data_IF_109582455145
#
_entry.id   IF_109582455145
#
_cell.length_a   1.000
_cell.length_b   1.000
_cell.length_c   1.000
_cell.angle_alpha   90.00
_cell.angle_beta   90.00
_cell.angle_gamma   90.00
#
_symmetry.space_group_name_H-M   'P 1'
#
loop_
_entity.id
_entity.type
_entity.pdbx_description
1 polymer ?
#
# COMPACT_ATOMS: atom_id res chain seq x y z
N UNK A 1 -14.01 -24.34 -6.80
CA UNK A 1 -13.38 -23.52 -6.98
C UNK A 1 -12.17 -23.03 -5.74
N UNK A 2 -11.06 -22.88 -6.15
CA UNK A 2 -10.29 -22.97 -5.05
C UNK A 2 -10.29 -21.80 -4.09
N UNK A 3 -10.48 -21.86 -3.16
CA UNK A 3 -10.83 -20.36 -1.94
C UNK A 3 -9.80 -19.68 -2.13
N UNK A 4 -10.19 -18.54 -2.52
CA UNK A 4 -8.95 -17.49 -2.43
C UNK A 4 -8.23 -17.07 -1.81
N UNK A 5 -7.25 -17.13 -1.50
CA UNK A 5 -5.99 -16.61 -0.12
C UNK A 5 -6.48 -15.13 0.39
N UNK A 6 -5.91 -14.86 1.03
CA UNK A 6 -6.60 -14.02 2.55
C UNK A 6 -6.30 -12.69 1.28
N UNK A 7 -5.05 -12.55 0.54
CA UNK A 7 -5.21 -11.22 -0.62
C UNK A 7 -5.72 -11.18 -1.56
N UNK A 8 -6.32 -12.28 -1.84
CA UNK A 8 -7.47 -12.25 -3.21
C UNK A 8 -8.80 -11.85 -2.47
N UNK A 9 -9.00 -12.44 -1.48
CA UNK A 9 -10.35 -11.96 -0.76
C UNK A 9 -10.35 -10.19 -0.61
N UNK A 10 -9.23 -9.97 0.13
CA UNK A 10 -8.96 -8.34 0.06
C UNK A 10 -9.58 -7.49 -1.22
N UNK A 11 -8.32 -8.03 -2.17
CA UNK A 11 -8.51 -7.26 -3.23
C UNK A 11 -9.96 -7.41 -3.94
N UNK A 12 -10.51 -8.44 -3.80
CA UNK A 12 -12.00 -8.57 -4.26
C UNK A 12 -12.77 -7.66 -3.36
N UNK A 13 -12.72 -7.65 -2.31
CA UNK A 13 -13.82 -6.72 -1.45
C UNK A 13 -13.28 -5.20 -1.68
N UNK A 14 -11.70 -4.67 -2.08
CA UNK A 14 -11.61 -3.56 -2.25
C UNK A 14 -12.24 -2.56 -4.12
N UNK A 15 -11.84 -4.13 -5.06
CA UNK A 15 -12.40 -4.22 -6.23
C UNK A 15 -14.23 -3.51 -6.15
N UNK A 16 -14.76 -4.50 -5.51
CA UNK A 16 -16.41 -4.05 -5.17
C UNK A 16 -16.57 -2.94 -4.08
N UNK A 17 -15.96 -2.46 -3.55
CA UNK A 17 -15.96 -1.19 -3.16
C UNK A 17 -15.43 0.22 -4.19
N UNK A 18 -14.41 0.03 -4.87
CA UNK A 18 -14.38 0.79 -5.80
C UNK A 18 -15.19 1.22 -6.97
N UNK A 19 -15.80 -0.13 -7.37
CA UNK A 19 -16.34 -0.75 -8.82
C UNK A 19 -15.63 -0.32 -9.89
N UNK A 20 -14.26 -0.69 -9.49
CA UNK A 20 -13.13 -0.76 -10.92
C UNK A 20 -12.15 -1.76 -9.93
N UNK A 21 -11.17 -2.03 -10.91
CA UNK A 21 -9.95 -3.36 -10.67
C UNK A 21 -9.19 -1.74 -10.16
N UNK A 22 -8.26 -2.10 -9.20
CA UNK A 22 -7.25 -1.56 -8.13
C UNK A 22 -6.19 -1.77 -9.42
N UNK A 23 -5.11 -0.92 -9.29
CA UNK A 23 -3.92 -1.23 -9.77
C UNK A 23 -2.99 -2.06 -8.38
N UNK A 24 -1.59 -3.11 -9.43
CA UNK A 24 -1.25 -3.49 -8.12
C UNK A 24 -0.54 -2.94 -7.44
N UNK A 25 0.43 -1.77 -8.07
CA UNK A 25 0.58 -1.05 -7.25
C UNK A 25 0.38 0.78 -7.36
N UNK A 26 -0.91 0.60 -7.33
CA UNK A 26 -1.68 2.04 -6.93
C UNK A 26 -1.78 1.85 -5.82
N UNK A 27 -1.81 3.12 -4.70
CA UNK A 27 -2.12 3.32 -3.60
C UNK A 27 -3.74 3.29 -3.48
N UNK A 28 -4.40 2.88 -2.28
CA UNK A 28 -5.74 2.92 -1.83
C UNK A 28 -6.08 3.66 -1.39
N UNK A 29 -5.32 5.02 -0.99
CA UNK A 29 -5.78 6.12 -0.55
C UNK A 29 -6.20 7.41 -1.82
N UNK A 30 -5.09 7.05 -3.11
CA UNK A 30 -4.82 7.57 -4.35
C UNK A 30 -5.44 7.28 -5.01
N UNK A 31 -6.54 5.93 -4.97
CA UNK A 31 -7.77 5.09 -5.33
C UNK A 31 -9.00 5.87 -5.37
N UNK A 32 -9.17 6.96 -3.55
CA UNK A 32 -10.08 7.20 -3.01
C UNK A 32 -10.56 6.37 -1.96
N UNK A 33 -9.79 5.84 -1.50
CA UNK A 33 -10.13 4.61 0.05
C UNK A 33 -10.19 5.44 1.20
N UNK A 34 -10.95 5.83 2.39
CA UNK A 34 -10.34 6.24 3.36
C UNK A 34 -10.24 5.15 4.68
N UNK A 35 -8.75 5.28 5.16
CA UNK A 35 -8.93 4.85 6.55
C UNK A 35 -9.78 3.90 7.16
N UNK A 36 -11.26 4.14 7.41
CA UNK A 36 -12.37 4.02 7.96
C UNK A 36 -12.89 2.67 7.05
N UNK A 37 -12.83 2.62 5.82
CA UNK A 37 -13.30 1.89 4.80
C UNK A 37 -12.13 0.79 4.89
N UNK A 38 -11.00 1.18 4.56
CA UNK A 38 -9.96 0.07 5.16
C UNK A 38 -10.12 -0.74 5.80
N UNK A 39 -10.05 -0.19 7.63
CA UNK A 39 -10.41 -0.93 8.37
C UNK A 39 -11.28 -2.24 8.70
N UNK A 40 -12.27 -1.64 7.83
CA UNK A 40 -13.71 -2.66 7.95
C UNK A 40 -13.46 -3.87 6.84
N UNK A 41 -13.07 -3.25 5.57
CA UNK A 41 -12.36 -3.88 4.64
C UNK A 41 -11.77 -5.58 5.17
N UNK A 42 -10.46 -4.89 6.04
CA UNK A 42 -9.53 -5.62 6.68
C UNK A 42 -10.67 -6.70 7.92
N UNK A 43 -10.94 -6.15 8.68
CA UNK A 43 -11.42 -6.76 9.70
C UNK A 43 -12.73 -8.02 9.57
N UNK A 44 -13.28 -7.61 8.25
CA UNK A 44 -14.07 -8.74 7.50
C UNK A 44 -13.11 -9.84 6.44
N UNK A 45 -11.95 -9.72 5.95
CA UNK A 45 -11.27 -10.48 5.55
C UNK A 45 -10.41 -10.96 6.58
N UNK A 46 -10.00 -10.54 7.21
CA UNK A 46 -9.42 -11.16 8.37
C UNK A 46 -9.50 -11.70 9.99
N UNK A 47 -11.26 -12.11 9.74
CA UNK A 47 -11.83 -12.58 10.64
C UNK A 47 -11.35 -13.74 11.03
N UNK A 48 -10.62 -13.92 13.16
CA UNK A 48 -9.98 -15.44 12.88
C UNK A 48 -8.67 -14.87 12.93
N UNK A 49 -8.03 -14.27 11.69
CA UNK A 49 -6.69 -14.16 11.80
C UNK A 49 -6.13 -12.77 11.85
N UNK A 50 -6.91 -11.96 12.45
CA UNK A 50 -6.46 -10.19 12.65
C UNK A 50 -5.10 -10.19 13.13
N UNK A 51 -4.41 -11.26 14.28
CA UNK A 51 -3.08 -11.07 14.85
C UNK A 51 -2.04 -11.36 13.49
N UNK A 52 -3.02 -12.15 12.94
CA UNK A 52 -1.36 -12.87 12.14
C UNK A 52 -1.03 -11.40 11.16
N UNK A 53 -1.97 -10.63 10.63
CA UNK A 53 -2.56 -9.57 9.62
C UNK A 53 -2.59 -8.59 10.01
N UNK A 54 -1.88 -7.69 10.95
CA UNK A 54 -1.88 -6.58 11.68
C UNK A 54 -2.71 -5.54 10.39
N UNK A 55 -3.53 -4.53 10.70
CA UNK A 55 -4.18 -3.51 10.25
C UNK A 55 -2.94 -2.48 9.66
N UNK A 56 -2.05 -2.12 10.53
CA UNK A 56 -1.08 -1.32 10.48
C UNK A 56 0.25 -2.01 9.17
N UNK A 57 -0.16 -2.72 8.71
CA UNK A 57 0.60 -3.64 7.12
C UNK A 57 -0.07 -2.73 6.31
N UNK A 58 -1.30 -2.43 6.31
CA UNK A 58 -1.84 -1.54 5.52
C UNK A 58 -1.71 -0.18 5.10
N UNK A 59 -1.37 0.20 6.23
CA UNK A 59 -0.32 1.58 6.40
C UNK A 59 0.60 1.53 5.95
N UNK A 60 1.15 0.85 6.47
CA UNK A 60 2.99 0.07 5.76
C UNK A 60 3.19 0.17 4.40
N UNK A 61 2.06 -0.56 3.69
CA UNK A 61 2.14 -0.74 2.62
C UNK A 61 0.69 -0.63 1.60
N UNK A 62 0.48 0.70 1.75
CA UNK A 62 -0.61 1.25 1.05
C UNK A 62 -0.78 0.94 -0.79
N UNK A 63 0.06 -0.52 -1.37
CA UNK A 63 -0.73 -1.13 -2.49
C UNK A 63 -0.85 -2.29 -2.18
N UNK A 64 -1.81 -3.19 -3.30
CA UNK A 64 -2.35 -4.66 -3.00
C UNK A 64 -0.83 -5.61 -3.29
N UNK A 65 0.30 -5.01 -4.29
CA UNK A 65 1.72 -5.35 -4.34
C UNK A 65 2.44 -5.41 -3.27
N UNK A 66 2.69 -4.89 -2.68
CA UNK A 66 3.63 -4.60 -1.14
C UNK A 66 2.48 -5.62 -0.10
N UNK A 67 1.05 -5.11 -0.09
CA UNK A 67 0.98 -5.90 0.92
C UNK A 67 0.82 -7.57 0.76
N UNK A 68 0.39 -7.83 -0.44
CA UNK A 68 0.52 -9.25 -1.17
C UNK A 68 1.93 -10.20 -0.73
N UNK A 69 2.87 -9.40 -0.67
CA UNK A 69 4.62 -9.52 -0.22
C UNK A 69 4.26 -9.89 1.28
N UNK A 70 4.03 -8.97 2.06
CA UNK A 70 4.35 -8.84 3.09
C UNK A 70 3.08 -10.39 3.99
N UNK A 71 1.88 -10.26 3.43
CA UNK A 71 0.51 -11.54 4.22
C UNK A 71 1.38 -12.55 3.68
N UNK A 72 1.58 -12.61 2.39
CA UNK A 72 2.46 -14.16 1.71
C UNK A 72 3.37 -14.55 2.84
N UNK A 73 4.29 -13.57 3.25
CA UNK A 73 5.49 -13.66 3.96
C UNK A 73 5.34 -14.24 5.52
N UNK A 74 4.34 -13.36 6.10
CA UNK A 74 3.82 -13.84 7.32
C UNK A 74 2.90 -15.57 7.48
N UNK A 75 2.28 -15.51 5.23
CA UNK A 75 1.54 -16.72 5.91
C UNK A 75 2.48 -18.01 6.08
N UNK A 76 3.38 -17.73 5.43
CA UNK A 76 4.99 -18.97 5.42
C UNK A 76 5.64 -19.06 6.57
N UNK A 77 5.79 -18.26 7.39
CA UNK A 77 7.14 -18.07 8.85
C UNK A 77 5.56 -18.70 9.77
N UNK A 78 4.38 -18.39 10.02
CA UNK A 78 3.45 -19.11 10.97
C UNK A 78 3.05 -20.94 10.68
N UNK A 79 3.52 -21.28 8.92
CA UNK A 79 2.97 -23.00 8.60
C UNK A 79 4.75 -23.13 9.38
N UNK A 80 5.83 -22.44 9.90
CA UNK A 80 7.05 -23.29 9.93
C UNK A 80 7.49 -22.94 11.29
N UNK A 81 6.50 -22.13 11.88
CA UNK A 81 6.09 -21.77 13.68
C UNK A 81 5.84 -23.17 14.30
N UNK A 82 4.71 -24.10 13.66
CA UNK A 82 4.16 -25.04 14.55
C UNK A 82 4.62 -26.29 14.32
N UNK A 83 6.29 -26.25 13.98
CA UNK A 83 7.39 -27.46 14.25
C UNK A 83 8.49 -27.53 15.00
N UNK A 84 9.10 -26.11 15.44
CA UNK A 84 9.74 -25.54 16.91
C UNK A 84 9.37 -25.09 17.81
N UNK A 85 9.04 -26.18 18.40
CA UNK A 85 9.07 -25.13 20.35
C UNK A 85 10.29 -24.54 20.42
N UNK A 86 10.83 -23.01 20.30
CA UNK A 86 11.97 -22.16 20.99
C UNK A 86 12.75 -21.31 20.54
N UNK A 87 12.52 -20.39 20.82
CA UNK A 87 13.51 -19.05 20.56
C UNK A 87 12.78 -17.68 20.23
N UNK A 88 13.10 -16.89 20.98
CA UNK A 88 13.35 -15.30 20.50
C UNK A 88 13.77 -15.04 18.73
N UNK A 89 12.74 -14.11 18.46
CA UNK A 89 12.93 -13.08 17.67
C UNK A 89 11.92 -12.00 17.40
N UNK A 90 12.17 -10.81 18.49
CA UNK A 90 11.18 -9.23 17.61
C UNK A 90 11.81 -9.24 15.93
N UNK A 91 10.68 -9.03 15.27
CA UNK A 91 11.24 -8.60 13.79
C UNK A 91 11.27 -6.69 14.20
N UNK A 92 12.60 -6.22 13.53
CA UNK A 92 12.88 -4.73 13.85
C UNK A 92 11.75 -4.29 12.44
N UNK A 93 11.33 -2.96 13.34
CA UNK A 93 10.98 -2.08 11.72
C UNK A 93 11.51 -1.53 11.57
N UNK A 94 11.88 -2.04 10.34
CA UNK A 94 12.80 -1.56 9.24
C UNK A 94 11.54 0.41 8.43
N UNK A 95 11.88 0.92 8.57
CA UNK A 95 11.67 1.92 8.60
C UNK A 95 12.15 2.52 7.25
N UNK A 96 10.89 2.57 6.12
CA UNK A 96 11.06 3.01 4.69
C UNK A 96 11.31 4.23 4.45
N UNK A 97 12.75 4.54 3.78
CA UNK A 97 12.56 6.01 3.45
C UNK A 97 11.28 5.92 2.34
N UNK A 98 11.02 7.12 2.31
CA UNK A 98 9.94 7.25 1.66
C UNK A 98 10.62 8.36 0.29
N UNK A 99 10.39 6.51 -1.18
CA UNK A 99 10.87 7.07 -2.38
C UNK A 99 9.43 7.74 -2.86
N UNK A 100 10.02 9.15 -2.74
CA UNK A 100 9.18 10.05 -3.51
C UNK A 100 9.26 9.92 -5.44
N UNK A 101 8.56 9.16 -5.41
CA UNK A 101 7.85 8.96 -7.46
C UNK A 101 7.78 10.38 -7.72
N UNK A 102 8.49 10.87 -8.24
CA UNK A 102 9.14 12.15 -9.07
C UNK A 102 8.23 11.78 -10.01
N UNK A 103 6.78 12.99 -10.17
CA UNK A 103 5.92 12.86 -11.41
C UNK A 103 6.43 13.38 -12.68
N UNK A 104 7.25 12.95 -13.38
CA UNK A 104 7.24 13.04 -15.00
C UNK A 104 6.33 13.82 -15.71
N UNK A 105 6.40 14.95 -16.45
CA UNK A 105 5.53 15.62 -17.16
C UNK A 105 6.22 17.01 -17.00
N UNK A 106 6.98 16.95 -18.33
CA UNK A 106 6.66 17.47 -19.44
C UNK A 106 6.58 18.89 -20.08
N UNK A 107 7.38 20.27 -20.73
CA UNK A 107 7.14 20.88 -21.56
C UNK A 107 6.19 21.95 -21.34
N UNK A 108 6.86 22.78 -21.68
CA UNK A 108 6.53 24.33 -22.41
C UNK A 108 7.21 25.60 -22.36
N UNK A 109 7.75 25.47 -22.95
CA UNK A 109 8.34 26.84 -23.48
C UNK A 109 7.43 27.81 -23.43
N UNK A 110 7.90 29.15 -23.25
CA UNK A 110 6.82 30.30 -23.13
C UNK A 110 7.66 31.67 -23.17
N UNK A 111 7.92 31.85 -24.63
CA UNK A 111 8.81 33.13 -24.55
C UNK A 111 7.74 34.38 -25.14
N UNK A 112 8.15 35.08 -24.17
CA UNK A 112 7.59 36.55 -24.17
C UNK A 112 7.49 38.00 -23.15
N UNK A 113 8.73 38.65 -22.99
CA UNK A 113 8.89 39.73 -24.08
C UNK A 113 8.50 40.94 -23.11
N UNK A 114 9.02 42.03 -23.04
CA UNK A 114 9.17 43.28 -22.72
C UNK A 114 9.18 44.08 -21.64
N UNK A 115 9.78 45.39 -21.95
CA UNK A 115 9.64 46.53 -20.98
C UNK A 115 10.24 46.35 -19.58
N UNK A 116 11.08 47.43 -19.61
CA UNK A 116 11.81 49.02 -19.72
C UNK A 116 12.54 49.50 -19.10
N UNK A 117 13.47 50.65 -19.14
CA UNK A 117 14.44 51.10 -18.59
C UNK A 117 14.84 51.26 -17.39
N UNK A 118 16.28 51.56 -17.05
CA UNK A 118 17.04 53.15 -17.80
C UNK A 118 17.39 53.85 -16.50
N UNK A 119 18.07 54.41 -16.72
CA UNK A 119 19.20 55.44 -15.94
C UNK A 119 19.74 54.71 -14.54
N UNK A 120 20.47 55.19 -13.78
CA UNK A 120 21.02 56.20 -14.25
C UNK A 120 22.57 56.27 -13.63
N UNK A 121 23.74 56.75 -13.65
CA UNK A 121 25.43 56.92 -13.71
C UNK A 121 25.64 57.39 -11.99
#
# INVERSE_FOLDING_TARGET
>A
MSTPGIVGRFADAVTRKLGRQLGPDENFFDAGLDSVTLEALHGQVTVGAAGRYPITDLFAHPNLRALARRWSDSARRDDSTHRDDGGDATPAVTRQPRRASAGAGQLGRRRRELRSGGDGS
#
